data_IF_387248230594
#
_entry.id   IF_387248230594
#
_cell.length_a   1.000
_cell.length_b   1.000
_cell.length_c   1.000
_cell.angle_alpha   90.00
_cell.angle_beta   90.00
_cell.angle_gamma   90.00
#
_symmetry.space_group_name_H-M   'P 1'
#
loop_
_entity.id
_entity.type
_entity.pdbx_description
1 polymer ?
#
# COMPACT_ATOMS: atom_id res chain seq x y z
N UNK A 1 -1.78 -5.38 36.60
CA UNK A 1 -2.58 -4.98 35.64
C UNK A 1 -2.18 -3.81 34.47
N UNK A 2 -1.14 -4.03 33.72
CA UNK A 2 -0.90 -2.55 32.75
C UNK A 2 -1.72 -3.23 31.58
N UNK A 3 -2.90 -1.68 31.87
CA UNK A 3 -3.36 -1.78 30.45
C UNK A 3 -2.36 -1.79 29.20
N UNK A 4 -2.77 -2.75 28.18
CA UNK A 4 -2.47 -2.27 26.91
C UNK A 4 -2.37 -1.17 26.36
N UNK A 5 -1.91 0.02 26.28
CA UNK A 5 -2.21 1.21 25.07
C UNK A 5 -2.52 0.56 23.71
N UNK A 6 -3.57 1.01 23.50
CA UNK A 6 -3.85 -0.07 21.98
C UNK A 6 -2.76 0.18 21.15
N UNK A 7 -2.29 -1.46 20.60
CA UNK A 7 -1.26 -0.99 19.48
C UNK A 7 -1.61 0.03 18.51
N UNK A 8 -1.17 0.61 18.28
CA UNK A 8 -1.76 1.90 17.03
C UNK A 8 -0.64 2.22 16.29
N UNK A 9 -0.92 2.11 14.40
CA UNK A 9 0.25 2.44 13.64
C UNK A 9 0.55 3.75 13.79
N UNK A 10 1.89 3.48 14.09
CA UNK A 10 2.81 4.52 14.15
C UNK A 10 3.98 5.26 12.72
N UNK A 11 3.98 4.24 12.06
CA UNK A 11 4.60 4.87 11.02
C UNK A 11 4.27 3.81 9.79
N UNK A 12 3.85 4.40 8.58
CA UNK A 12 4.01 3.14 7.02
C UNK A 12 5.03 4.14 6.65
N UNK A 13 5.89 2.95 5.78
CA UNK A 13 6.92 3.03 4.47
C UNK A 13 7.11 2.42 3.34
N UNK A 14 7.21 2.98 2.59
CA UNK A 14 6.97 2.35 0.84
C UNK A 14 8.32 2.80 0.12
N UNK A 15 8.78 1.90 -0.51
CA UNK A 15 9.54 1.50 -1.81
C UNK A 15 9.43 0.43 -2.73
N UNK A 16 10.25 1.51 -3.63
CA UNK A 16 9.99 0.34 -5.03
C UNK A 16 11.10 -1.01 -4.70
N UNK A 17 11.13 -2.21 -5.11
CA UNK A 17 11.38 -3.15 -5.29
C UNK A 17 11.77 -3.94 -6.80
N UNK A 18 12.23 -5.10 -6.72
CA UNK A 18 11.80 -5.82 -8.29
C UNK A 18 11.46 -6.96 -7.92
N UNK A 19 10.57 -7.89 -9.03
CA UNK A 19 9.40 -8.62 -8.86
C UNK A 19 10.62 -9.72 -9.58
N UNK A 20 10.16 -11.09 -9.58
CA UNK A 20 10.42 -12.32 -9.94
C UNK A 20 10.88 -12.21 -11.40
N UNK A 21 10.09 -11.21 -12.19
CA UNK A 21 10.26 -10.82 -13.46
C UNK A 21 11.35 -9.72 -13.91
N UNK A 22 11.64 -8.94 -13.00
CA UNK A 22 12.94 -7.87 -13.11
C UNK A 22 11.82 -6.88 -13.51
N UNK A 23 11.08 -6.66 -12.92
CA UNK A 23 10.19 -5.29 -12.88
C UNK A 23 9.65 -4.92 -11.26
N UNK A 24 10.05 -3.29 -11.74
CA UNK A 24 9.43 -3.04 -10.57
C UNK A 24 8.14 -3.30 -9.67
N UNK A 25 7.84 -3.47 -8.77
CA UNK A 25 6.79 -3.29 -7.48
C UNK A 25 7.20 -2.75 -6.08
N UNK A 26 5.74 -2.44 -5.75
CA UNK A 26 5.64 -1.77 -4.24
C UNK A 26 5.84 -2.71 -3.03
N UNK A 27 7.21 -2.50 -1.99
CA UNK A 27 6.81 -2.99 -0.47
C UNK A 27 6.54 -2.14 0.60
N UNK A 28 5.63 -2.35 1.15
CA UNK A 28 5.44 -1.53 2.54
C UNK A 28 5.56 -2.11 3.30
N UNK A 29 6.07 -1.33 4.43
CA UNK A 29 6.22 -1.57 6.15
C UNK A 29 5.30 -0.79 6.64
N UNK A 30 4.95 -1.59 7.59
CA UNK A 30 4.16 -1.07 8.80
C UNK A 30 4.89 -1.31 10.25
N UNK A 31 4.98 -0.29 11.04
CA UNK A 31 5.65 -0.15 12.04
C UNK A 31 3.93 0.26 13.00
N UNK A 32 4.05 -0.27 14.38
CA UNK A 32 3.01 0.17 15.25
C UNK A 32 3.82 0.18 16.64
N UNK A 33 3.55 0.81 16.81
CA UNK A 33 4.25 1.36 18.10
C UNK A 33 5.86 2.04 18.21
N UNK A 34 6.18 2.32 17.08
CA UNK A 34 7.62 2.32 16.42
C UNK A 34 8.29 1.59 15.84
N UNK A 35 7.81 0.11 15.84
CA UNK A 35 8.45 -1.26 15.73
C UNK A 35 7.68 -1.75 14.59
N UNK A 36 8.27 -2.23 13.43
CA UNK A 36 8.44 -2.91 12.49
C UNK A 36 6.95 -4.05 12.69
N UNK A 37 6.24 -4.33 12.19
CA UNK A 37 4.82 -5.89 12.68
C UNK A 37 5.21 -6.09 11.28
N UNK A 38 4.58 -5.14 10.16
CA UNK A 38 4.52 -6.21 9.15
C UNK A 38 5.01 -5.36 7.84
N UNK A 39 5.36 -6.42 7.00
CA UNK A 39 6.09 -5.58 5.58
C UNK A 39 5.15 -7.23 4.30
N UNK A 40 4.84 -6.37 3.48
CA UNK A 40 4.39 -7.00 2.27
C UNK A 40 4.89 -6.20 1.05
N UNK A 41 5.04 -7.06 0.29
CA UNK A 41 5.43 -6.79 -1.33
C UNK A 41 4.33 -7.58 -2.00
N UNK A 42 4.11 -6.60 -3.36
CA UNK A 42 2.89 -6.70 -3.95
C UNK A 42 3.42 -7.59 -5.44
N UNK A 43 2.41 -8.46 -5.24
CA UNK A 43 2.91 -9.36 -6.44
C UNK A 43 2.37 -8.11 -8.12
N UNK A 44 3.05 -8.04 -8.69
CA UNK A 44 2.97 -7.74 -10.02
C UNK A 44 1.62 -8.16 -10.69
N UNK A 45 0.96 -7.97 -11.41
CA UNK A 45 -0.37 -8.35 -12.28
C UNK A 45 0.04 -8.46 -14.18
N UNK A 46 -0.29 -9.13 -14.49
CA UNK A 46 -0.21 -9.09 -15.90
C UNK A 46 -1.50 -8.76 -16.47
N UNK A 47 -2.51 -9.09 -15.57
CA UNK A 47 -4.50 -8.86 -16.23
C UNK A 47 -4.41 -7.71 -17.02
N UNK A 48 -5.06 -7.39 -17.85
CA UNK A 48 -5.62 -6.21 -18.78
C UNK A 48 -7.44 -6.39 -18.55
N UNK A 49 -7.85 -7.06 -17.59
CA UNK A 49 -9.56 -7.23 -17.59
C UNK A 49 -9.91 -5.41 -17.47
N UNK A 50 -10.59 -5.32 -17.61
CA UNK A 50 -11.27 -3.85 -18.06
C UNK A 50 -12.15 -3.55 -16.65
N UNK A 51 -12.64 -4.61 -15.84
CA UNK A 51 -12.79 -4.32 -13.98
C UNK A 51 -12.32 -5.14 -13.35
N UNK A 52 -11.06 -5.01 -13.61
CA UNK A 52 -9.79 -5.34 -12.53
C UNK A 52 -9.70 -4.17 -11.78
N UNK A 53 -9.18 -4.26 -10.73
CA UNK A 53 -8.52 -3.26 -9.59
C UNK A 53 -7.32 -2.66 -10.61
N UNK A 54 -6.76 -1.69 -10.37
CA UNK A 54 -5.48 -1.40 -11.42
C UNK A 54 -4.39 -0.65 -10.74
N UNK A 55 -3.84 -1.94 -10.91
CA UNK A 55 -2.20 -1.48 -10.50
C UNK A 55 -1.76 0.15 -11.56
N UNK A 56 -1.17 1.00 -10.99
CA UNK A 56 -0.82 2.21 -11.07
C UNK A 56 0.78 2.26 -11.30
N UNK A 57 1.27 2.84 -12.55
CA UNK A 57 2.45 2.23 -13.23
C UNK A 57 2.85 3.72 -13.74
N UNK A 58 4.03 4.58 -13.29
CA UNK A 58 4.62 5.76 -13.82
C UNK A 58 4.43 5.87 -15.34
N UNK A 59 4.27 5.09 -16.34
CA UNK A 59 4.56 5.12 -17.86
C UNK A 59 5.65 5.98 -17.77
N UNK A 60 6.17 6.15 -18.89
CA UNK A 60 7.17 6.96 -19.88
C UNK A 60 8.45 5.79 -20.38
N UNK A 61 10.01 6.40 -20.09
CA UNK A 61 10.91 5.85 -20.01
C UNK A 61 11.52 4.45 -19.30
N UNK A 62 11.32 4.93 -18.04
CA UNK A 62 12.15 4.60 -16.94
C UNK A 62 11.45 3.12 -17.36
N UNK A 63 12.21 1.82 -16.75
CA UNK A 63 11.16 0.61 -16.40
C UNK A 63 10.19 -0.05 -17.84
N UNK A 64 10.77 1.11 -19.08
CA UNK A 64 9.62 0.82 -20.04
C UNK A 64 8.25 0.97 -19.57
N UNK A 65 8.21 1.96 -18.79
CA UNK A 65 6.98 2.40 -18.38
C UNK A 65 6.54 1.60 -16.79
N UNK A 66 7.18 0.80 -16.68
CA UNK A 66 6.75 -0.24 -15.63
C UNK A 66 7.10 0.21 -14.13
N UNK A 67 7.66 1.88 -13.73
CA UNK A 67 8.06 2.35 -12.65
C UNK A 67 7.04 2.17 -11.81
N UNK A 68 6.94 2.08 -10.29
CA UNK A 68 6.17 2.41 -9.41
C UNK A 68 5.88 3.43 -8.44
N UNK A 69 6.45 4.55 -8.69
CA UNK A 69 7.06 5.67 -7.90
C UNK A 69 5.79 6.17 -7.74
N UNK A 70 4.79 6.51 -8.10
CA UNK A 70 3.56 7.37 -8.24
C UNK A 70 3.05 6.37 -6.76
N UNK A 71 2.49 5.27 -7.06
CA UNK A 71 2.19 4.33 -5.51
C UNK A 71 2.95 4.17 -4.70
N UNK A 72 4.38 4.56 -5.01
CA UNK A 72 5.21 4.69 -3.58
C UNK A 72 5.55 5.84 -3.03
N UNK A 73 4.98 6.57 -3.41
CA UNK A 73 4.61 8.23 -2.86
C UNK A 73 2.95 8.22 -2.61
N UNK A 74 1.85 7.24 -2.85
CA UNK A 74 0.84 7.44 -2.47
C UNK A 74 0.70 6.72 -1.16
N UNK A 75 1.58 5.57 -0.84
CA UNK A 75 1.63 5.47 0.44
C UNK A 75 2.53 5.87 1.39
N UNK A 76 3.69 6.51 1.35
CA UNK A 76 4.33 7.49 2.23
C UNK A 76 3.55 8.99 2.09
N UNK A 77 2.59 8.84 1.33
CA UNK A 77 1.76 10.62 1.89
C UNK A 77 0.46 10.20 2.20
N UNK A 78 -0.54 10.45 1.50
CA UNK A 78 -1.84 9.92 1.58
C UNK A 78 -2.44 8.88 2.52
N UNK A 79 -1.96 8.16 2.05
CA UNK A 79 -2.13 6.08 2.75
C UNK A 79 -1.61 6.53 4.19
N UNK A 80 -0.16 6.84 4.42
CA UNK A 80 0.48 6.82 6.05
C UNK A 80 -0.42 7.58 6.25
N UNK A 81 -0.67 9.11 5.89
CA UNK A 81 -1.41 10.33 6.69
C UNK A 81 -2.47 9.70 7.24
N UNK A 82 -3.47 8.90 6.25
CA UNK A 82 -4.53 8.21 6.56
C UNK A 82 -4.88 7.13 7.63
N UNK A 83 -3.48 6.18 7.93
CA UNK A 83 -3.91 5.03 8.63
C UNK A 83 -2.86 5.70 10.05
N UNK A 84 -2.65 6.43 9.90
CA UNK A 84 -1.70 6.87 11.89
C UNK A 84 -2.37 6.79 12.47
N UNK A 85 -2.29 6.37 13.81
CA UNK A 85 -3.03 6.08 14.58
C UNK A 85 -4.23 4.90 14.70
N UNK A 86 -4.17 4.25 13.79
CA UNK A 86 -5.24 3.19 13.22
C UNK A 86 -5.17 1.96 14.56
N UNK A 87 -5.76 1.19 14.45
CA UNK A 87 -5.62 -0.38 15.83
C UNK A 87 -5.09 -0.97 14.56
N UNK A 88 -4.07 -1.80 14.63
CA UNK A 88 -4.11 -2.85 13.39
C UNK A 88 -4.89 -4.25 13.16
N UNK A 89 -5.37 -4.51 14.38
CA UNK A 89 -6.62 -5.54 14.13
C UNK A 89 -7.71 -5.24 14.08
N UNK A 90 -7.72 -4.15 13.28
CA UNK A 90 -9.27 -3.65 12.95
C UNK A 90 -9.15 -3.48 11.27
N UNK A 91 -8.80 -4.74 10.67
CA UNK A 91 -8.33 -5.01 9.27
C UNK A 91 -9.73 -4.20 8.77
N UNK A 92 -10.78 -4.68 8.76
CA UNK A 92 -12.11 -4.55 7.91
C UNK A 92 -11.83 -2.81 7.65
N UNK A 93 -12.39 -1.62 8.98
CA UNK A 93 -11.68 -0.41 9.21
C UNK A 93 -10.58 -0.09 8.30
N UNK A 94 -9.54 -0.45 8.16
CA UNK A 94 -8.45 0.16 7.49
C UNK A 94 -8.50 -0.12 5.98
N UNK A 95 -9.08 -1.46 5.60
CA UNK A 95 -9.39 -1.65 3.98
C UNK A 95 -10.65 -0.76 3.48
N UNK A 96 -11.55 -0.26 4.38
CA UNK A 96 -12.68 0.38 4.26
C UNK A 96 -12.00 1.90 4.33
N UNK A 97 -11.14 2.47 5.19
CA UNK A 97 -10.89 4.16 4.76
C UNK A 97 -10.04 3.92 3.61
N UNK A 98 -8.59 2.79 3.55
CA UNK A 98 -7.95 2.83 2.19
C UNK A 98 -9.12 2.67 0.59
N UNK A 99 -9.67 2.23 0.58
CA UNK A 99 -10.81 2.15 -0.49
C UNK A 99 -11.81 3.34 -0.69
N UNK A 100 -12.15 3.86 0.48
CA UNK A 100 -12.53 5.44 0.69
C UNK A 100 -11.84 6.59 0.62
N UNK A 101 -10.86 6.40 0.93
CA UNK A 101 -9.50 7.94 0.64
C UNK A 101 -9.30 7.42 -1.56
N UNK A 102 -9.21 6.50 -1.92
CA UNK A 102 -9.15 6.37 -3.34
C UNK A 102 -10.14 6.71 -4.10
N UNK A 103 -11.27 6.57 -3.73
CA UNK A 103 -12.73 6.88 -4.08
C UNK A 103 -13.30 6.93 -5.60
N UNK A 104 -12.29 5.78 -6.05
CA UNK A 104 -12.60 4.87 -7.90
C UNK A 104 -13.26 3.72 -7.43
N UNK A 105 -14.19 3.68 -8.78
CA UNK A 105 -14.52 1.97 -8.61
C UNK A 105 -13.19 0.69 -8.41
N UNK A 106 -12.23 1.63 -9.25
CA UNK A 106 -11.06 0.27 -9.54
C UNK A 106 -10.07 0.51 -8.46
N UNK A 107 -9.82 0.94 -7.96
CA UNK A 107 -8.76 1.32 -7.18
C UNK A 107 -7.31 2.17 -7.82
N UNK A 108 -8.12 2.92 -9.25
CA UNK A 108 -7.24 3.22 -10.01
C UNK A 108 -6.31 4.55 -9.57
N UNK A 109 -7.13 5.66 -8.77
CA UNK A 109 -6.28 6.94 -7.93
C UNK A 109 -5.34 6.52 -6.94
N UNK A 110 -4.89 6.24 -6.30
CA UNK A 110 -3.98 5.34 -5.15
C UNK A 110 -2.95 4.40 -5.91
N UNK A 111 -4.11 3.40 -6.81
CA UNK A 111 -3.75 2.09 -7.11
C UNK A 111 -3.75 0.66 -6.35
N UNK A 112 -3.94 0.07 -7.01
CA UNK A 112 -4.47 -1.35 -6.34
C UNK A 112 -3.22 -1.85 -5.21
N UNK A 113 -1.65 -1.74 -6.09
CA UNK A 113 -0.80 -2.11 -5.94
C UNK A 113 -0.32 -1.42 -4.20
N UNK A 114 -0.54 -0.22 -4.48
CA UNK A 114 -0.61 0.72 -3.09
C UNK A 114 -1.49 0.54 -1.77
N UNK A 115 -2.87 0.39 -2.47
CA UNK A 115 -3.66 -0.33 -1.47
C UNK A 115 -3.40 -1.56 -1.02
N UNK A 116 -3.31 -2.50 -1.62
CA UNK A 116 -2.78 -3.92 -1.26
C UNK A 116 -1.53 -4.02 -0.27
N UNK A 117 -0.48 -3.15 -0.58
CA UNK A 117 0.32 -3.12 -0.21
C UNK A 117 0.04 -2.86 1.76
N UNK A 118 -0.36 -1.71 1.95
CA UNK A 118 -0.59 -1.40 2.89
C UNK A 118 -1.70 -2.15 4.00
N UNK A 119 -2.93 -2.37 3.28
CA UNK A 119 -3.45 -3.69 3.78
C UNK A 119 -2.65 -4.64 4.35
N UNK A 120 -2.32 -5.46 3.45
CA UNK A 120 -1.25 -7.00 3.60
C UNK A 120 -0.40 -6.71 4.98
N UNK A 121 0.32 -5.38 4.93
CA UNK A 121 1.45 -4.76 5.83
C UNK A 121 1.12 -4.03 7.28
N UNK A 122 -0.18 -3.84 6.91
CA UNK A 122 -0.87 -3.15 8.60
C UNK A 122 -1.67 -4.04 9.17
#
# INVERSE_FOLDING_TARGET
MGESMGAAISDIFARAIIDSRGNPTVEVDCYVDGVLKGRAAVPSGASTGTHEAVELRDGGTQWMGKGVQEAVDNVNGPIREALIGMNPSEQESIDSLLIKLDGSENKGSLGANAILGASLAC
#
